data_IF_200219420081
#
_entry.id   IF_200219420081
#
_cell.length_a   1.000
_cell.length_b   1.000
_cell.length_c   1.000
_cell.angle_alpha   90.00
_cell.angle_beta   90.00
_cell.angle_gamma   90.00
#
_symmetry.space_group_name_H-M   'P 1'
#
loop_
_entity.id
_entity.type
_entity.pdbx_description
1 polymer ?
#
# COMPACT_ATOMS: atom_id res chain seq x y z
N UNK A 1 12.85 27.45 -20.01
CA UNK A 1 13.14 26.02 -19.40
C UNK A 1 12.42 25.76 -18.16
N UNK A 2 11.74 25.60 -17.38
CA UNK A 2 11.52 24.90 -16.19
C UNK A 2 12.74 24.38 -15.60
N UNK A 3 13.35 24.60 -14.66
CA UNK A 3 14.76 24.06 -13.94
C UNK A 3 13.83 23.48 -12.96
N UNK A 4 14.06 21.74 -12.88
CA UNK A 4 13.19 20.84 -12.13
C UNK A 4 14.62 20.81 -11.39
N UNK A 5 14.77 21.06 -9.89
CA UNK A 5 16.18 20.86 -8.92
C UNK A 5 16.08 19.23 -9.06
N UNK A 6 17.49 18.47 -9.25
CA UNK A 6 17.18 17.03 -9.00
C UNK A 6 16.86 15.93 -8.49
N UNK A 7 16.22 16.07 -7.37
CA UNK A 7 15.50 16.22 -6.08
C UNK A 7 14.18 15.87 -6.35
N UNK A 8 13.83 16.60 -7.27
CA UNK A 8 12.32 16.74 -7.79
C UNK A 8 11.71 15.53 -7.75
N UNK A 9 12.57 14.91 -8.40
CA UNK A 9 12.00 13.47 -9.46
C UNK A 9 12.07 12.75 -8.36
N UNK A 10 12.83 12.73 -6.69
CA UNK A 10 12.73 11.62 -5.76
C UNK A 10 11.42 12.36 -5.00
N UNK A 11 11.48 13.41 -4.85
CA UNK A 11 9.63 13.99 -4.50
C UNK A 11 8.30 13.52 -4.95
N UNK A 12 8.58 12.74 -5.94
CA UNK A 12 7.20 12.31 -6.91
C UNK A 12 7.23 11.05 -6.08
N UNK A 13 8.02 10.07 -5.34
CA UNK A 13 8.13 9.02 -4.79
C UNK A 13 7.46 9.47 -3.08
N UNK A 14 7.33 11.15 -2.92
CA UNK A 14 6.30 10.81 -1.62
C UNK A 14 5.29 10.79 -1.48
N UNK A 15 4.67 10.36 -0.59
CA UNK A 15 2.71 10.23 -0.82
C UNK A 15 2.25 11.45 -0.26
N UNK A 16 1.30 12.25 -0.66
CA UNK A 16 0.70 13.43 0.12
C UNK A 16 1.17 13.76 1.47
N UNK A 17 1.00 14.68 2.44
CA UNK A 17 1.01 14.74 3.58
C UNK A 17 -0.41 14.75 4.08
N UNK A 18 -1.85 14.63 3.62
CA UNK A 18 -2.81 14.59 4.29
C UNK A 18 -3.17 13.17 4.06
N UNK A 19 -2.42 12.63 3.09
CA UNK A 19 -3.04 10.93 3.18
C UNK A 19 -2.07 10.10 3.76
N UNK A 20 -0.51 10.64 4.12
CA UNK A 20 0.42 10.35 4.95
C UNK A 20 -0.88 10.37 6.75
N UNK A 21 -0.83 11.80 6.99
CA UNK A 21 -1.94 11.87 8.12
C UNK A 21 -2.95 10.80 8.36
N UNK A 22 -3.70 10.77 7.32
CA UNK A 22 -4.87 9.72 7.56
C UNK A 22 -4.07 8.20 7.75
N UNK A 23 -3.44 7.76 7.43
CA UNK A 23 -2.90 6.55 7.27
C UNK A 23 -2.06 6.56 8.62
N UNK A 24 -0.98 7.66 8.91
CA UNK A 24 -0.46 7.22 10.21
C UNK A 24 -1.51 7.47 11.58
N UNK A 25 -2.54 7.86 11.50
CA UNK A 25 -3.53 8.21 12.66
C UNK A 25 -4.59 7.30 12.69
N UNK A 26 -5.25 6.66 11.29
CA UNK A 26 -6.05 5.87 11.55
C UNK A 26 -5.63 4.51 11.44
N UNK A 27 -4.60 4.08 10.37
CA UNK A 27 -4.87 2.33 9.46
C UNK A 27 -3.11 1.66 10.43
N UNK A 28 -2.04 2.65 10.39
CA UNK A 28 -1.04 1.90 11.57
C UNK A 28 -1.44 1.52 12.56
N UNK A 29 -2.20 2.69 13.36
CA UNK A 29 -2.28 1.65 14.87
C UNK A 29 -2.86 0.62 14.78
N UNK A 30 -3.74 0.36 13.83
CA UNK A 30 -4.52 -1.09 13.66
C UNK A 30 -3.36 -2.19 13.90
N UNK A 31 -2.21 -2.04 13.26
CA UNK A 31 -1.17 -3.09 13.27
C UNK A 31 -0.46 -3.24 14.68
N UNK A 32 -0.89 -2.14 15.80
CA UNK A 32 0.18 -2.97 17.34
C UNK A 32 -1.09 -3.85 17.87
N UNK A 33 -2.01 -4.28 17.34
CA UNK A 33 -2.91 -5.83 17.79
C UNK A 33 -2.51 -7.18 17.33
N UNK A 34 -1.24 -7.29 16.00
CA UNK A 34 -1.51 -7.91 15.62
C UNK A 34 0.14 -8.94 16.09
N UNK A 35 0.07 -9.72 15.50
CA UNK A 35 1.97 -10.38 16.37
C UNK A 35 2.88 -9.86 15.47
N UNK A 36 4.23 -9.90 15.88
CA UNK A 36 4.94 -9.23 15.93
C UNK A 36 5.48 -9.50 14.41
N UNK A 37 5.33 -10.47 13.62
CA UNK A 37 5.58 -10.72 12.02
C UNK A 37 4.81 -9.99 11.35
N UNK A 38 3.62 -9.29 11.93
CA UNK A 38 2.71 -8.25 10.94
C UNK A 38 2.39 -7.16 12.09
N UNK A 39 3.16 -6.99 12.64
CA UNK A 39 2.87 -5.54 13.45
C UNK A 39 3.11 -3.87 13.03
N UNK A 40 3.72 -3.47 13.54
CA UNK A 40 3.63 -2.21 12.81
C UNK A 40 5.10 -1.64 12.43
N UNK A 41 6.29 -2.49 12.81
CA UNK A 41 7.30 -2.59 12.20
C UNK A 41 6.91 -3.14 10.74
N UNK A 42 6.48 -4.08 10.68
CA UNK A 42 6.62 -4.89 9.39
C UNK A 42 5.74 -4.05 8.84
N UNK A 43 4.56 -3.03 8.57
CA UNK A 43 3.73 -2.75 7.91
C UNK A 43 4.77 -1.53 7.67
N UNK A 44 5.51 -1.07 8.56
CA UNK A 44 6.33 0.38 8.01
C UNK A 44 7.60 -0.31 7.13
N UNK A 45 7.99 -1.72 7.30
CA UNK A 45 9.06 -1.69 6.52
C UNK A 45 8.42 -1.59 5.10
N UNK A 46 7.80 -2.80 4.88
CA UNK A 46 6.61 -2.70 3.44
C UNK A 46 6.85 -1.73 2.50
N UNK A 47 5.80 -0.47 3.72
CA UNK A 47 5.53 1.19 2.48
C UNK A 47 7.10 1.45 2.28
N UNK A 48 8.27 1.28 3.61
CA UNK A 48 9.52 1.83 2.78
C UNK A 48 9.84 1.31 1.61
N UNK A 49 10.26 -0.28 1.74
CA UNK A 49 10.56 -1.19 0.54
C UNK A 49 9.59 -0.79 -0.60
N UNK A 50 8.28 -0.90 -0.41
CA UNK A 50 7.60 -0.20 -1.42
C UNK A 50 7.46 1.21 -2.32
N UNK A 51 7.87 1.78 -1.35
CA UNK A 51 8.17 3.33 -2.14
C UNK A 51 9.21 3.44 -2.58
N UNK A 52 10.43 2.73 -2.44
CA UNK A 52 11.99 2.67 -2.89
C UNK A 52 11.82 1.65 -4.06
N UNK A 53 11.35 0.29 -4.21
CA UNK A 53 10.77 0.10 -5.41
C UNK A 53 10.02 0.85 -6.70
N UNK A 54 9.60 1.27 -6.14
CA UNK A 54 8.03 1.98 -6.85
C UNK A 54 9.30 3.49 -7.67
N UNK A 55 10.16 3.83 -7.22
CA UNK A 55 11.22 4.86 -7.99
C UNK A 55 11.65 4.17 -9.20
N UNK A 56 11.52 2.78 -9.28
CA UNK A 56 12.39 2.03 -10.70
C UNK A 56 11.13 2.00 -11.80
N UNK A 57 9.71 2.52 -11.31
CA UNK A 57 8.31 2.38 -12.46
C UNK A 57 7.86 3.52 -12.72
N UNK A 58 6.71 3.78 -13.43
CA UNK A 58 5.73 4.72 -13.81
C UNK A 58 4.43 4.31 -12.65
N UNK A 59 4.63 4.46 -11.71
CA UNK A 59 3.63 4.36 -10.77
C UNK A 59 3.13 5.47 -10.29
N UNK A 60 2.36 5.65 -9.54
CA UNK A 60 1.16 6.84 -8.24
C UNK A 60 2.22 6.41 -7.24
N UNK A 61 2.70 7.78 -6.12
CA UNK A 61 3.38 7.37 -4.96
C UNK A 61 1.70 6.99 -3.59
N UNK A 62 0.93 7.65 -4.46
CA UNK A 62 -0.05 7.87 -3.32
C UNK A 62 -0.85 6.30 -3.12
N UNK A 63 -0.84 6.14 -4.28
CA UNK A 63 -1.44 4.97 -4.54
C UNK A 63 -0.45 3.52 -3.99
N UNK A 64 0.92 3.30 -4.09
CA UNK A 64 1.55 2.52 -3.65
C UNK A 64 1.96 2.79 -2.19
N UNK A 65 1.65 4.50 -1.45
CA UNK A 65 1.80 4.18 -0.16
C UNK A 65 0.42 3.39 0.40
N UNK A 66 -0.51 3.99 -0.19
CA UNK A 66 -1.91 3.36 0.61
C UNK A 66 -1.91 1.71 0.62
N UNK A 67 -1.69 1.05 -1.06
CA UNK A 67 -1.95 -0.37 -1.00
C UNK A 67 -0.35 -0.97 0.26
N UNK A 68 0.50 -0.45 0.70
CA UNK A 68 1.03 -1.15 1.53
C UNK A 68 0.70 -0.72 3.06
N UNK A 69 0.18 0.33 3.59
CA UNK A 69 -0.22 0.56 4.26
C UNK A 69 -1.29 -0.43 4.55
N UNK A 70 -2.38 -0.96 3.63
CA UNK A 70 -4.19 -1.43 3.84
C UNK A 70 -3.59 -3.46 3.74
N UNK A 71 -2.42 -3.70 3.06
CA UNK A 71 -2.14 -4.74 2.48
C UNK A 71 -2.62 -5.94 4.08
N UNK A 72 -2.33 -5.79 5.27
CA UNK A 72 -2.67 -6.49 6.08
C UNK A 72 -3.70 -6.26 7.31
N UNK A 73 -3.79 -5.34 7.02
CA UNK A 73 -5.53 -5.14 8.33
C UNK A 73 -6.43 -5.66 7.83
N UNK A 74 -6.56 -6.48 6.87
CA UNK A 74 -7.65 -8.05 7.51
C UNK A 74 -7.46 -8.75 8.18
N UNK A 75 -6.39 -8.61 8.91
CA UNK A 75 -6.05 -9.91 9.69
C UNK A 75 -6.62 -9.59 11.63
N UNK A 76 -7.55 -8.61 11.18
CA UNK A 76 -8.16 -8.45 11.90
C UNK A 76 -9.77 -8.86 12.06
N UNK A 77 -9.56 -9.46 11.13
CA UNK A 77 -10.70 -10.72 10.97
C UNK A 77 -10.37 -12.02 10.86
N UNK A 78 -9.03 -12.70 11.10
CA UNK A 78 -8.48 -13.28 10.51
C UNK A 78 -7.39 -13.81 9.65
N UNK A 79 -6.82 -14.70 9.75
CA UNK A 79 -5.26 -14.96 9.30
C UNK A 79 -5.89 -15.80 7.61
N UNK A 80 -7.12 -16.38 7.63
CA UNK A 80 -7.57 -17.53 6.30
C UNK A 80 -7.65 -16.56 4.70
N UNK A 81 -8.76 -16.00 5.05
CA UNK A 81 -8.39 -14.48 3.73
C UNK A 81 -7.87 -13.16 4.29
N UNK A 82 -7.02 -13.56 4.70
CA UNK A 82 -7.28 -11.68 5.28
C UNK A 82 -6.56 -10.82 4.33
N UNK A 83 -6.32 -11.59 2.96
CA UNK A 83 -5.80 -10.35 1.93
C UNK A 83 -6.99 -10.33 1.27
N UNK A 84 -8.76 -10.78 1.18
CA UNK A 84 -9.55 -10.39 0.80
C UNK A 84 -10.22 -9.23 1.77
N UNK A 85 -9.95 -9.39 2.22
CA UNK A 85 -10.72 -8.71 3.93
C UNK A 85 -10.05 -7.40 4.33
N UNK A 86 -8.62 -7.59 3.74
CA UNK A 86 -7.70 -5.92 3.39
C UNK A 86 -8.38 -5.27 2.35
N UNK A 87 -8.68 -6.03 1.49
CA UNK A 87 -9.20 -5.24 0.22
C UNK A 87 -10.50 -5.09 0.23
N UNK A 88 -10.96 -5.03 1.26
CA UNK A 88 -12.70 -4.95 1.48
C UNK A 88 -12.15 -3.51 2.45
N UNK A 89 -11.78 -3.78 3.33
CA UNK A 89 -11.34 -2.55 4.78
C UNK A 89 -10.49 -1.33 3.56
N UNK A 90 -9.88 -1.48 1.96
CA UNK A 90 -9.53 -0.52 1.80
C UNK A 90 -10.49 0.39 1.03
N UNK A 91 -11.38 -0.59 0.57
CA UNK A 91 -12.67 -0.15 -0.38
C UNK A 91 -13.81 0.40 0.80
N UNK A 92 -13.69 0.10 1.80
CA UNK A 92 -14.86 0.92 2.59
C UNK A 92 -14.58 1.60 3.05
N UNK A 93 -12.76 2.16 3.28
CA UNK A 93 -12.71 3.79 3.86
C UNK A 93 -12.74 4.99 2.66
N UNK A 94 -14.35 5.54 3.22
CA UNK A 94 -14.94 6.25 2.14
C UNK A 94 -13.47 7.44 2.36
N UNK A 95 -12.76 8.15 3.26
CA UNK A 95 -11.79 8.76 3.33
C UNK A 95 -10.43 9.00 2.30
N UNK A 96 -10.59 7.19 1.48
CA UNK A 96 -9.31 7.44 0.56
C UNK A 96 -10.09 8.29 -0.65
N UNK A 97 -11.45 8.56 -0.68
CA UNK A 97 -12.11 8.98 -1.91
C UNK A 97 -11.56 10.43 -2.10
N UNK A 98 -10.54 11.00 -1.21
CA UNK A 98 -10.09 11.99 -1.06
C UNK A 98 -8.67 12.56 -2.34
N UNK A 99 -8.47 11.57 -2.34
CA UNK A 99 -7.28 11.31 -2.77
C UNK A 99 -7.40 10.41 -4.33
N UNK A 100 -8.30 9.27 -3.96
CA UNK A 100 -8.11 8.47 -5.44
C UNK A 100 -9.50 7.73 -6.30
N UNK A 101 -9.43 8.03 -7.08
CA UNK A 101 -10.93 7.58 -8.44
C UNK A 101 -11.41 6.47 -7.67
N UNK A 102 -12.44 6.15 -8.45
CA UNK A 102 -13.36 4.73 -8.01
C UNK A 102 -11.88 3.35 -8.89
N UNK A 103 -11.80 4.15 -10.37
CA UNK A 103 -10.83 3.34 -10.95
C UNK A 103 -9.46 3.23 -10.17
N UNK A 104 -8.92 3.57 -9.74
CA UNK A 104 -7.83 3.63 -9.03
C UNK A 104 -8.15 2.85 -7.67
N UNK A 105 -9.27 3.31 -7.04
CA UNK A 105 -9.86 1.97 -5.76
C UNK A 105 -9.50 0.64 -6.28
N UNK A 106 -10.35 0.17 -7.01
CA UNK A 106 -10.64 -1.03 -7.90
C UNK A 106 -8.86 -1.90 -8.48
N UNK A 107 -7.63 -0.91 -8.90
CA UNK A 107 -6.77 -1.07 -8.84
C UNK A 107 -5.61 -1.40 -7.72
N UNK A 108 -6.28 -0.25 -6.91
CA UNK A 108 -5.35 -0.69 -5.40
C UNK A 108 -6.56 -1.87 -4.71
N UNK A 109 -7.29 -1.85 -4.60
CA UNK A 109 -8.35 -3.27 -3.87
C UNK A 109 -7.78 -4.56 -4.41
N UNK A 110 -6.95 -4.54 -5.92
CA UNK A 110 -6.62 -5.79 -6.81
C UNK A 110 -5.06 -6.14 -5.64
N UNK A 111 -4.55 -5.02 -5.86
CA UNK A 111 -3.28 -5.08 -5.52
C UNK A 111 -2.99 -5.69 -4.22
N UNK A 112 -4.15 -4.76 -3.18
CA UNK A 112 -4.08 -5.65 -2.15
C UNK A 112 -4.23 -7.21 -1.54
N UNK A 113 -5.28 -7.65 -2.59
CA UNK A 113 -5.36 -9.24 -2.74
C UNK A 113 -4.46 -9.58 -3.10
N UNK A 114 -3.43 -9.04 -4.02
CA UNK A 114 -2.48 -9.70 -4.58
C UNK A 114 -0.93 -9.56 -4.45
N UNK A 115 -1.14 -9.16 -2.53
CA UNK A 115 0.34 -9.27 -2.20
C UNK A 115 0.68 -10.38 -1.63
N UNK A 116 -0.03 -11.30 -1.80
CA UNK A 116 -0.41 -12.77 -1.55
C UNK A 116 0.15 -13.70 -2.44
N UNK A 117 0.98 -13.16 -3.62
CA UNK A 117 1.21 -13.64 -4.64
C UNK A 117 1.96 -14.71 -4.58
N UNK A 118 1.88 -16.30 -5.42
CA UNK A 118 2.85 -17.49 -5.35
C UNK A 118 2.79 -17.39 -7.00
N UNK A 119 3.42 -18.75 -7.12
CA UNK A 119 3.38 -19.38 -8.31
C UNK A 119 1.82 -19.39 -9.13
N UNK A 120 1.43 -20.08 -8.62
CA UNK A 120 -0.32 -20.10 -8.95
C UNK A 120 -0.75 -18.89 -9.42
N UNK A 121 -0.57 -17.51 -8.54
CA UNK A 121 -1.42 -16.66 -8.67
C UNK A 121 -0.65 -15.61 -9.10
N UNK A 122 -0.30 -14.89 -10.19
CA UNK A 122 0.65 -13.60 -10.37
C UNK A 122 -0.34 -11.96 -9.82
N UNK A 123 0.53 -11.23 -9.33
CA UNK A 123 -0.07 -9.50 -9.39
C UNK A 123 -0.80 -9.67 -10.47
N UNK A 124 -1.95 -8.99 -10.88
CA UNK A 124 -3.13 -8.44 -11.43
C UNK A 124 -2.44 -7.03 -12.26
N UNK A 125 -1.66 -6.64 -11.10
CA UNK A 125 -1.28 -4.90 -11.51
C UNK A 125 0.26 -4.79 -10.99
N UNK A 126 1.09 -3.91 -11.92
CA UNK A 126 2.20 -3.50 -11.07
C UNK A 126 2.14 -2.73 -9.62
N UNK A 127 1.62 -2.43 -9.34
CA UNK A 127 1.01 -2.13 -7.87
C UNK A 127 1.31 -3.55 -7.04
N UNK A 128 0.23 -4.23 -7.24
CA UNK A 128 0.40 -5.58 -6.74
C UNK A 128 1.73 -6.47 -6.66
N UNK A 129 2.47 -6.65 -7.83
CA UNK A 129 3.55 -6.65 -8.05
C UNK A 129 4.71 -6.10 -6.87
N UNK A 130 4.87 -4.63 -6.94
CA UNK A 130 5.85 -3.93 -6.03
C UNK A 130 5.32 -4.29 -4.81
N UNK A 131 4.15 -4.23 -4.16
CA UNK A 131 4.04 -4.20 -2.81
C UNK A 131 4.34 -6.08 -2.31
N UNK A 132 3.54 -7.06 -3.08
CA UNK A 132 4.17 -8.02 -2.98
C UNK A 132 5.50 -8.74 -2.65
N UNK A 133 6.65 -8.00 -3.74
CA UNK A 133 8.01 -8.03 -3.74
C UNK A 133 8.22 -7.14 -2.39
N UNK A 134 7.81 -6.28 -1.98
CA UNK A 134 8.26 -5.87 -0.63
C UNK A 134 8.23 -6.20 0.39
N UNK A 135 7.07 -7.21 0.30
CA UNK A 135 6.57 -8.04 1.79
C UNK A 135 6.99 -9.04 2.15
N UNK A 136 7.89 -9.75 0.79
CA UNK A 136 9.02 -10.92 0.95
C UNK A 136 10.07 -10.59 1.49
N UNK A 137 10.27 -9.31 0.89
CA UNK A 137 12.20 -8.88 1.70
C UNK A 137 12.49 -9.11 3.05
#
# INVERSE_FOLDING_TARGET
MPHFPPNAYFCTMQPSEELKNHIETEIIPRYESFDAAHGTDHVRTVIAQSLDLARHYDVDADMIYAVAAYHDTGLARGRELHHIHSGEILLADTELRRWFTAEQLAVMRDAVEDHRASSDHAPRTIYGRIVAEADRC
#
